data_IF_849897595790
#
_entry.id   IF_849897595790
#
_cell.length_a   1.000
_cell.length_b   1.000
_cell.length_c   1.000
_cell.angle_alpha   90.00
_cell.angle_beta   90.00
_cell.angle_gamma   90.00
#
_symmetry.space_group_name_H-M   'P 1'
#
loop_
_entity.id
_entity.type
_entity.pdbx_description
1 polymer ?
#
# COMPACT_ATOMS: atom_id res chain seq x y z
N UNK A 1 8.52 24.20 11.56
CA UNK A 1 7.44 22.67 11.56
C UNK A 1 6.38 23.02 10.36
N UNK A 2 6.74 23.52 9.41
CA UNK A 2 5.47 23.25 8.36
C UNK A 2 4.99 22.15 7.88
N UNK A 3 3.62 21.94 8.16
CA UNK A 3 2.85 20.79 7.54
C UNK A 3 2.91 21.25 6.45
N UNK A 4 3.25 19.68 5.59
CA UNK A 4 3.65 20.30 4.23
C UNK A 4 2.08 19.63 4.11
N UNK A 5 1.44 20.39 2.73
CA UNK A 5 -0.04 19.65 2.02
C UNK A 5 0.45 18.88 1.28
N UNK A 6 -0.04 17.28 1.45
CA UNK A 6 0.88 15.94 0.65
C UNK A 6 -0.02 16.67 -0.38
N UNK A 7 0.75 17.19 -1.09
CA UNK A 7 0.28 17.33 -2.85
C UNK A 7 0.59 15.61 -3.53
N UNK A 8 -0.20 15.25 -4.55
CA UNK A 8 0.03 14.06 -5.01
C UNK A 8 0.78 14.43 -6.39
N UNK A 9 1.94 15.16 -6.13
CA UNK A 9 2.62 15.45 -7.49
C UNK A 9 4.06 15.04 -7.50
N UNK A 10 4.62 14.92 -6.12
CA UNK A 10 6.05 14.89 -5.65
C UNK A 10 6.16 13.15 -5.63
N UNK A 11 7.02 12.28 -6.09
CA UNK A 11 7.60 11.11 -6.33
C UNK A 11 7.54 10.70 -4.45
N UNK A 12 6.99 9.81 -4.09
CA UNK A 12 7.13 9.23 -2.86
C UNK A 12 8.10 8.34 -2.65
N UNK A 13 9.01 8.41 -1.87
CA UNK A 13 10.44 7.84 -1.83
C UNK A 13 10.18 6.87 -0.29
N UNK A 14 10.57 5.70 0.00
CA UNK A 14 10.65 4.44 0.68
C UNK A 14 10.46 4.86 2.02
N UNK A 15 11.49 5.67 2.28
CA UNK A 15 11.40 6.41 4.00
C UNK A 15 10.42 7.12 4.24
N UNK A 16 9.42 7.56 3.19
CA UNK A 16 8.42 8.24 3.35
C UNK A 16 6.98 7.23 3.64
N UNK A 17 7.23 6.09 3.19
CA UNK A 17 6.20 4.97 3.06
C UNK A 17 6.05 5.00 4.14
N UNK A 18 7.64 4.29 5.38
CA UNK A 18 7.20 3.92 6.28
C UNK A 18 7.06 5.03 7.50
N UNK A 19 8.15 6.06 7.41
CA UNK A 19 7.97 6.82 8.51
C UNK A 19 6.98 7.72 8.51
N UNK A 20 6.22 8.50 7.69
CA UNK A 20 5.11 9.22 7.48
C UNK A 20 3.97 8.36 7.16
N UNK A 21 3.42 7.55 6.21
CA UNK A 21 2.24 6.91 5.73
C UNK A 21 2.14 5.81 6.82
N UNK A 22 3.16 5.24 6.75
CA UNK A 22 2.21 3.73 8.03
C UNK A 22 2.84 4.60 9.43
N UNK A 23 3.24 5.12 9.48
CA UNK A 23 3.46 5.14 11.17
C UNK A 23 2.07 6.38 11.33
N UNK A 24 1.93 6.93 10.49
CA UNK A 24 0.87 8.12 10.84
C UNK A 24 -0.66 7.01 11.10
N UNK A 25 -0.95 6.02 9.87
CA UNK A 25 -1.81 5.21 9.74
C UNK A 25 -1.72 4.55 10.96
N UNK A 26 -0.53 3.59 11.41
CA UNK A 26 -0.74 3.02 12.66
C UNK A 26 -1.09 3.78 14.37
N UNK A 27 -0.73 4.82 14.11
CA UNK A 27 -0.42 5.96 15.53
C UNK A 27 -1.91 6.54 15.50
N UNK A 28 -2.93 6.31 14.50
CA UNK A 28 -4.23 7.01 14.19
C UNK A 28 -4.31 8.18 14.08
N UNK A 29 -3.29 9.29 13.84
CA UNK A 29 -2.98 10.62 14.08
C UNK A 29 -3.49 11.12 12.85
N UNK A 30 -4.12 10.72 11.79
CA UNK A 30 -4.49 11.30 10.55
C UNK A 30 -5.44 10.60 9.56
N UNK A 31 -6.49 10.72 9.51
CA UNK A 31 -7.36 10.09 8.45
C UNK A 31 -7.34 10.50 7.16
N UNK A 32 -6.63 11.38 7.28
CA UNK A 32 -6.51 11.78 5.50
C UNK A 32 -5.62 10.83 4.74
N UNK A 33 -4.91 9.84 6.00
CA UNK A 33 -3.74 8.85 4.79
C UNK A 33 -4.06 8.15 4.04
N UNK A 34 -5.71 7.08 4.30
CA UNK A 34 -6.61 6.40 3.37
C UNK A 34 -6.74 7.18 1.82
N UNK A 35 -6.77 8.56 2.03
CA UNK A 35 -7.01 9.28 0.98
C UNK A 35 -6.06 9.46 -0.59
N UNK A 36 -4.59 8.87 0.43
CA UNK A 36 -3.74 9.15 -0.29
C UNK A 36 -3.41 7.56 -0.50
N UNK A 37 -2.89 6.68 0.43
CA UNK A 37 -2.87 5.37 0.46
C UNK A 37 -3.85 4.16 1.10
N UNK A 38 -4.70 4.14 0.02
CA UNK A 38 -6.00 2.82 0.42
C UNK A 38 -5.72 1.79 1.17
N UNK A 39 -6.14 1.68 2.21
CA UNK A 39 -6.17 0.24 2.66
C UNK A 39 -7.06 -0.71 2.30
N UNK A 40 -5.91 -1.55 1.75
CA UNK A 40 -6.65 -3.18 0.66
C UNK A 40 -6.27 -4.28 1.15
N UNK A 41 -6.96 -5.84 1.21
CA UNK A 41 -6.27 -6.70 1.27
C UNK A 41 -6.03 -7.30 -0.49
N UNK A 42 -4.50 -6.98 -0.93
CA UNK A 42 -4.06 -7.35 -1.93
C UNK A 42 -3.90 -8.72 -2.58
N UNK A 43 -4.02 -9.30 -1.46
CA UNK A 43 -4.08 -10.72 -1.38
C UNK A 43 -5.13 -11.49 -1.77
N UNK A 44 -6.66 -10.63 -1.24
CA UNK A 44 -7.79 -10.82 -1.57
C UNK A 44 -8.33 -10.84 -3.56
N UNK A 45 -7.27 -10.24 -4.53
CA UNK A 45 -7.63 -10.45 -5.50
C UNK A 45 -6.83 -10.70 -6.55
N UNK A 46 -6.64 -10.90 -7.95
CA UNK A 46 -5.64 -11.17 -8.58
C UNK A 46 -4.86 -10.00 -8.94
N UNK A 47 -3.91 -9.97 -9.58
CA UNK A 47 -3.17 -8.74 -9.69
C UNK A 47 -3.53 -8.41 -11.08
N UNK A 48 -4.21 -8.59 -11.83
CA UNK A 48 -4.44 -7.93 -13.04
C UNK A 48 -5.94 -6.90 -12.67
N UNK A 49 -6.75 -7.52 -11.66
CA UNK A 49 -7.81 -6.34 -11.35
C UNK A 49 -7.43 -5.60 -10.57
N UNK A 50 -6.09 -5.02 -9.87
CA UNK A 50 -5.64 -3.99 -8.86
C UNK A 50 -5.85 -2.60 -10.20
N UNK A 51 -5.86 -2.98 -11.04
CA UNK A 51 -5.99 -1.28 -11.71
C UNK A 51 -7.47 -0.75 -11.87
N UNK A 52 -7.95 -1.49 -12.63
CA UNK A 52 -9.54 -1.37 -12.44
C UNK A 52 -9.95 -0.77 -10.32
N UNK A 53 -10.11 -1.65 -9.36
CA UNK A 53 -9.89 -1.37 -8.05
C UNK A 53 -8.83 0.13 -7.68
N UNK A 54 -7.73 0.25 -8.44
CA UNK A 54 -7.04 1.46 -7.85
C UNK A 54 -7.81 2.37 -8.39
N UNK A 55 -8.27 2.45 -9.79
CA UNK A 55 -9.24 3.27 -9.99
C UNK A 55 -10.53 4.16 -9.76
N UNK A 56 -11.07 2.61 -8.92
CA UNK A 56 -12.75 3.19 -8.18
C UNK A 56 -12.07 3.09 -7.03
N UNK A 57 -11.36 3.48 -6.59
CA UNK A 57 -10.86 3.63 -4.61
C UNK A 57 -10.45 5.52 -5.00
N UNK A 58 -9.51 5.78 -5.94
CA UNK A 58 -8.45 7.15 -5.70
C UNK A 58 -9.10 8.11 -7.27
N UNK A 59 -9.98 7.53 -7.98
CA UNK A 59 -10.58 7.58 -9.29
C UNK A 59 -9.41 8.34 -10.04
N UNK A 60 -9.52 8.89 -11.10
CA UNK A 60 -8.53 9.03 -12.14
C UNK A 60 -6.67 9.65 -11.29
N UNK A 61 -6.62 9.54 -10.52
CA UNK A 61 -5.51 10.40 -9.18
C UNK A 61 -4.35 9.93 -10.00
N UNK A 62 -4.19 9.24 -10.34
CA UNK A 62 -2.74 8.64 -11.14
C UNK A 62 -2.15 8.81 -12.26
N UNK A 63 -1.41 9.60 -12.74
CA UNK A 63 -0.53 9.65 -13.74
C UNK A 63 -0.48 8.35 -14.43
N UNK A 64 -0.70 8.20 -16.21
CA UNK A 64 -0.15 6.91 -16.76
C UNK A 64 1.19 6.27 -16.28
N UNK A 65 2.03 5.28 -15.87
CA UNK A 65 3.44 5.04 -15.45
C UNK A 65 3.44 5.19 -13.99
N UNK A 66 2.85 5.56 -13.39
CA UNK A 66 2.72 6.06 -11.90
C UNK A 66 2.84 4.66 -11.21
N UNK A 67 3.24 4.30 -10.10
CA UNK A 67 3.69 3.26 -9.30
C UNK A 67 1.99 3.51 -8.09
N UNK A 68 1.35 2.43 -8.16
CA UNK A 68 0.08 2.38 -7.10
C UNK A 68 0.92 1.65 -5.70
N UNK A 69 0.17 2.23 -4.32
CA UNK A 69 0.37 1.55 -2.84
C UNK A 69 -0.66 1.65 -2.67
N UNK A 70 -0.30 0.22 -1.46
CA UNK A 70 -1.49 0.11 -0.66
C UNK A 70 -1.04 -0.53 0.38
N UNK A 71 -1.62 0.14 1.76
CA UNK A 71 -1.86 -0.07 3.31
C UNK A 71 -2.25 -1.40 3.39
N UNK A 72 -1.91 -3.12 3.18
CA UNK A 72 -2.36 -4.24 3.36
C UNK A 72 -2.54 -4.43 4.63
N UNK A 73 -3.49 -4.58 5.22
CA UNK A 73 -3.71 -5.20 6.48
C UNK A 73 -3.05 -6.85 6.54
N UNK A 74 -2.29 -6.76 7.94
CA UNK A 74 -1.50 -7.88 8.45
C UNK A 74 -2.22 -9.29 8.19
N UNK A 75 -1.98 -10.11 7.63
CA UNK A 75 -2.73 -11.48 7.42
C UNK A 75 -2.80 -12.01 9.17
N UNK A 76 -4.30 -12.56 9.38
CA UNK A 76 -4.26 -13.31 10.77
C UNK A 76 -3.56 -14.10 11.26
N UNK A 77 -3.28 -15.09 10.39
CA UNK A 77 -2.29 -16.24 10.16
C UNK A 77 -0.87 -15.58 10.49
N UNK A 78 -0.25 -14.33 10.38
CA UNK A 78 1.19 -13.60 10.39
C UNK A 78 1.05 -13.19 11.72
N UNK A 79 -0.38 -13.12 12.31
CA UNK A 79 -0.20 -12.12 13.33
C UNK A 79 -0.35 -13.24 14.46
N UNK A 80 -0.50 -14.55 14.47
CA UNK A 80 -0.46 -15.45 14.61
C UNK A 80 0.84 -16.43 14.77
N UNK A 81 1.61 -15.76 14.23
CA UNK A 81 3.46 -16.55 14.45
C UNK A 81 3.45 -17.48 13.20
N UNK A 82 2.30 -17.20 12.68
CA UNK A 82 2.34 -18.28 11.24
C UNK A 82 3.05 -17.96 9.64
N UNK A 83 3.29 -18.51 8.93
CA UNK A 83 3.98 -17.68 7.50
C UNK A 83 2.97 -16.67 6.68
N UNK A 84 3.24 -16.15 6.56
CA UNK A 84 2.31 -15.15 5.37
C UNK A 84 2.56 -16.18 4.38
N UNK A 85 0.70 -15.82 4.11
CA UNK A 85 0.02 -16.79 2.68
C UNK A 85 0.30 -15.59 1.21
N UNK A 86 0.83 -15.88 0.56
CA UNK A 86 0.83 -14.74 -0.83
C UNK A 86 -0.12 -15.45 -1.85
N UNK A 87 -1.02 -16.20 -1.72
CA UNK A 87 -2.16 -16.57 -2.38
C UNK A 87 -2.76 -16.19 -2.86
N UNK A 88 -3.13 -15.68 -4.21
CA UNK A 88 -4.08 -14.72 -4.55
C UNK A 88 -5.34 -15.94 -5.16
N UNK A 89 -6.67 -15.92 -5.70
CA UNK A 89 -8.07 -16.48 -5.84
C UNK A 89 -7.48 -17.45 -7.51
N UNK A 90 -6.85 -16.90 -7.87
CA UNK A 90 -6.16 -17.68 -9.28
C UNK A 90 -4.73 -17.78 -9.10
N UNK A 91 -4.04 -17.41 -8.31
CA UNK A 91 -2.49 -17.76 -7.94
C UNK A 91 -1.66 -17.69 -7.25
N UNK A 92 -0.51 -17.28 -6.95
CA UNK A 92 0.60 -16.70 -6.05
C UNK A 92 1.38 -15.69 -6.52
N UNK A 93 1.82 -15.08 -5.33
CA UNK A 93 2.61 -13.57 -5.45
C UNK A 93 4.02 -14.53 -4.66
N UNK A 94 5.45 -14.26 -5.79
CA UNK A 94 6.72 -14.87 -5.44
C UNK A 94 7.33 -13.46 -4.90
N UNK A 95 8.41 -13.85 -4.25
CA UNK A 95 9.03 -12.96 -3.71
C UNK A 95 9.96 -12.65 -4.81
N UNK A 96 10.95 -12.12 -5.41
CA UNK A 96 11.78 -11.85 -6.31
C UNK A 96 12.79 -10.42 -6.06
N UNK A 97 14.22 -11.15 -5.78
CA UNK A 97 15.42 -9.98 -5.28
C UNK A 97 15.57 -10.25 -3.73
N UNK A 98 16.80 -9.34 -3.51
CA UNK A 98 17.40 -9.02 -1.70
C UNK A 98 16.34 -7.91 -1.42
N UNK A 99 16.07 -8.27 0.11
CA UNK A 99 15.17 -8.06 0.83
C UNK A 99 16.21 -6.28 1.12
N UNK A 100 15.92 -5.03 0.53
CA UNK A 100 16.49 -3.83 0.93
C UNK A 100 16.63 -3.77 2.57
N UNK A 101 17.41 -2.23 3.23
CA UNK A 101 17.51 -1.92 4.37
C UNK A 101 17.04 -0.63 4.17
N UNK A 102 16.14 -0.48 4.81
CA UNK A 102 15.32 0.97 5.35
C UNK A 102 15.54 1.20 6.81
#
# INVERSE_FOLDING_TARGET
MQTGRITPLDPIHEEELICFYLRNKLDGLRDDIECVIPVFDIYSVDPLQLSEIHHEMLGSGGEEGEPWFYLCPRQEREVRGGRPSWTTPSGSWKAVGTPGVV
#
